data_IF_722837034336
#
_entry.id   IF_722837034336
#
_cell.length_a   1.000
_cell.length_b   1.000
_cell.length_c   1.000
_cell.angle_alpha   90.00
_cell.angle_beta   90.00
_cell.angle_gamma   90.00
#
_symmetry.space_group_name_H-M   'P 1'
#
loop_
_entity.id
_entity.type
_entity.pdbx_description
1 polymer ?
#
# COMPACT_ATOMS: atom_id res chain seq x y z
N UNK A 1 19.43 21.10 10.99
CA UNK A 1 19.12 21.84 10.03
C UNK A 1 19.24 21.19 8.65
N UNK A 2 20.44 20.31 8.49
CA UNK A 2 20.68 19.87 7.23
C UNK A 2 19.74 18.44 6.81
N UNK A 3 19.03 18.03 7.87
CA UNK A 3 18.20 16.70 7.66
C UNK A 3 17.32 17.07 7.03
N UNK A 4 16.80 18.20 7.32
CA UNK A 4 14.62 18.29 6.78
C UNK A 4 14.65 18.77 5.60
N UNK A 5 15.84 19.47 5.05
CA UNK A 5 15.76 20.24 3.76
C UNK A 5 16.10 18.36 2.70
N UNK A 6 16.97 17.85 3.21
CA UNK A 6 17.21 16.51 2.28
C UNK A 6 15.73 15.17 2.55
N UNK A 7 15.12 15.36 3.48
CA UNK A 7 13.95 14.48 3.58
C UNK A 7 12.98 15.09 2.94
N UNK A 8 12.87 16.41 2.70
CA UNK A 8 11.42 17.33 1.93
C UNK A 8 11.44 17.09 0.50
N UNK A 9 13.34 17.44 -0.07
CA UNK A 9 13.67 17.01 -1.60
C UNK A 9 13.26 15.51 -1.82
N UNK A 10 13.96 14.63 -0.77
CA UNK A 10 13.17 13.27 -1.27
C UNK A 10 11.71 13.07 -1.12
N UNK A 11 11.11 13.57 -0.80
CA UNK A 11 9.41 13.43 -0.76
C UNK A 11 8.75 13.73 -2.16
N UNK A 12 9.65 14.70 -2.79
CA UNK A 12 8.75 15.54 -3.87
C UNK A 12 9.54 14.94 -4.68
N UNK A 13 10.25 13.67 -5.14
CA UNK A 13 10.41 13.10 -5.90
C UNK A 13 9.92 11.89 -6.39
N UNK A 14 9.14 11.65 -7.33
CA UNK A 14 8.17 10.22 -7.48
C UNK A 14 9.37 9.40 -7.74
N UNK A 15 10.46 9.81 -8.95
CA UNK A 15 11.63 8.66 -8.77
C UNK A 15 12.53 7.92 -8.10
N UNK A 16 12.46 8.46 -6.80
CA UNK A 16 12.81 8.00 -5.59
C UNK A 16 12.24 6.81 -4.80
N UNK A 17 10.73 7.41 -5.39
CA UNK A 17 9.92 6.72 -4.42
C UNK A 17 9.95 5.23 -5.24
N UNK A 18 9.95 4.74 -6.59
CA UNK A 18 9.64 3.63 -7.07
C UNK A 18 11.26 2.53 -6.61
N UNK A 19 12.80 3.20 -6.55
CA UNK A 19 13.28 2.30 -6.08
C UNK A 19 13.19 2.23 -4.78
N UNK A 20 12.67 3.37 -3.89
CA UNK A 20 12.79 3.02 -2.10
C UNK A 20 11.68 1.55 -2.33
N UNK A 21 10.41 1.68 -2.77
CA UNK A 21 9.29 1.23 -2.83
C UNK A 21 9.74 -0.71 -3.23
N UNK A 22 10.36 -0.64 -3.96
CA UNK A 22 11.40 -2.00 -4.23
C UNK A 22 12.26 -2.86 -3.24
N UNK A 23 12.75 -1.90 -2.64
CA UNK A 23 13.64 -1.78 -1.47
C UNK A 23 12.70 -2.27 -0.42
N UNK A 24 11.50 -1.30 0.09
CA UNK A 24 10.82 -1.77 1.10
C UNK A 24 9.77 -2.89 0.90
N UNK A 25 9.50 -3.64 -0.22
CA UNK A 25 8.94 -4.89 -0.82
C UNK A 25 9.99 -5.74 -0.31
N UNK A 26 11.58 -5.84 -0.55
CA UNK A 26 12.51 -6.68 -0.73
C UNK A 26 12.09 -7.05 0.65
N UNK A 27 12.42 -5.83 1.79
CA UNK A 27 12.67 -5.92 3.23
C UNK A 27 11.24 -6.52 3.88
N UNK A 28 10.57 -6.18 3.24
CA UNK A 28 8.77 -6.55 3.83
C UNK A 28 8.96 -8.16 3.85
N UNK A 29 8.96 -8.94 2.63
CA UNK A 29 9.29 -10.23 2.01
C UNK A 29 10.31 -10.61 3.18
N UNK A 30 11.29 -10.30 3.13
CA UNK A 30 12.02 -10.82 4.39
C UNK A 30 12.04 -11.11 5.84
N UNK A 31 10.54 -9.62 6.38
CA UNK A 31 10.55 -9.72 7.69
C UNK A 31 9.21 -10.75 7.96
N UNK A 32 8.50 -10.97 6.77
CA UNK A 32 7.63 -12.08 6.64
C UNK A 32 8.38 -13.49 6.68
N UNK A 33 9.42 -13.13 6.39
CA UNK A 33 9.56 -14.95 6.63
C UNK A 33 10.30 -15.14 7.71
N UNK A 34 10.58 -14.76 8.78
CA UNK A 34 10.98 -14.21 9.78
C UNK A 34 9.74 -14.47 11.15
N UNK A 35 8.42 -13.52 10.60
CA UNK A 35 7.76 -13.45 11.46
C UNK A 35 6.61 -14.50 11.23
N UNK A 36 6.85 -15.61 11.29
CA UNK A 36 5.72 -16.85 11.23
C UNK A 36 4.62 -16.25 12.33
N UNK A 37 3.77 -15.54 12.10
CA UNK A 37 2.68 -15.78 12.59
C UNK A 37 1.49 -17.28 12.42
N UNK A 38 0.38 -17.72 13.40
CA UNK A 38 -0.14 -19.05 13.11
C UNK A 38 -0.87 -19.32 11.60
N UNK A 39 -0.55 -20.04 11.22
CA UNK A 39 -1.67 -19.88 9.37
C UNK A 39 -3.03 -20.71 9.42
N UNK A 40 -3.43 -20.39 10.60
CA UNK A 40 -4.78 -21.12 11.09
C UNK A 40 -5.99 -19.71 10.94
N UNK A 41 -5.89 -19.42 10.20
CA UNK A 41 -7.62 -18.94 10.32
C UNK A 41 -8.54 -18.92 10.96
N UNK A 42 -8.88 -20.38 11.54
CA UNK A 42 -10.04 -20.97 11.88
C UNK A 42 -9.80 -20.45 13.97
N UNK A 43 -8.61 -20.66 14.15
CA UNK A 43 -7.58 -20.65 15.66
C UNK A 43 -7.86 -19.14 15.93
N UNK A 44 -7.95 -18.26 14.68
CA UNK A 44 -7.90 -16.76 15.00
C UNK A 44 -9.53 -16.38 15.30
N UNK A 45 -10.24 -17.30 14.78
CA UNK A 45 -11.75 -17.16 14.75
C UNK A 45 -12.34 -17.65 16.59
N UNK A 46 -11.42 -18.61 17.02
CA UNK A 46 -11.44 -19.63 18.24
C UNK A 46 -10.94 -19.34 19.14
N UNK A 47 -10.27 -18.60 18.99
CA UNK A 47 -9.15 -18.15 20.24
C UNK A 47 -10.12 -16.53 21.33
N UNK A 48 -11.40 -17.08 21.67
CA UNK A 48 -12.06 -15.77 21.95
C UNK A 48 -11.05 -14.65 23.57
N UNK A 49 -10.43 -15.37 24.25
CA UNK A 49 -9.82 -14.81 25.55
C UNK A 49 -8.69 -14.31 25.42
N UNK A 50 -7.82 -14.52 24.35
CA UNK A 50 -6.43 -14.08 24.78
C UNK A 50 -5.96 -12.70 23.77
N UNK A 51 -6.49 -12.74 22.64
CA UNK A 51 -6.15 -11.99 22.00
C UNK A 51 -6.38 -10.47 21.28
N UNK A 52 -7.12 -10.19 21.89
CA UNK A 52 -8.03 -8.46 21.60
C UNK A 52 -7.29 -7.53 20.39
N UNK A 53 -7.74 -8.12 19.33
CA UNK A 53 -7.60 -7.52 17.44
C UNK A 53 -8.68 -6.01 17.82
N UNK A 54 -7.51 -5.25 17.44
CA UNK A 54 -8.31 -3.82 17.30
C UNK A 54 -8.32 -3.78 16.01
N UNK A 55 -10.03 -3.22 15.53
CA UNK A 55 -10.43 -2.98 14.29
C UNK A 55 -10.00 -1.19 14.27
N UNK A 56 -9.48 -0.39 13.24
CA UNK A 56 -9.73 0.60 13.44
C UNK A 56 -9.57 1.14 11.47
N UNK A 57 -11.22 1.57 11.41
CA UNK A 57 -10.86 2.42 9.87
C UNK A 57 -10.56 3.89 10.05
N UNK A 58 -10.19 3.99 8.81
CA UNK A 58 -9.91 5.49 8.68
C UNK A 58 -11.36 6.44 8.54
N UNK A 59 -12.44 6.38 9.67
CA UNK A 59 -13.04 7.27 10.06
C UNK A 59 -12.83 8.41 9.87
N UNK A 60 -12.15 8.72 10.52
CA UNK A 60 -12.22 10.36 10.77
C UNK A 60 -11.76 11.39 9.74
N UNK A 61 -12.72 11.69 8.68
CA UNK A 61 -12.45 12.86 7.83
C UNK A 61 -12.80 14.04 8.78
N UNK A 62 -11.45 14.86 8.75
CA UNK A 62 -11.34 16.38 9.50
C UNK A 62 -12.88 17.24 9.19
N UNK A 63 -13.47 16.74 7.93
CA UNK A 63 -14.50 17.43 7.27
C UNK A 63 -15.83 17.09 7.69
N UNK A 64 -16.16 16.33 8.25
CA UNK A 64 -17.07 15.22 9.09
C UNK A 64 -17.41 15.42 10.39
N UNK A 65 -16.26 15.69 11.39
CA UNK A 65 -16.06 15.37 12.71
C UNK A 65 -17.24 15.50 13.79
N UNK A 66 -18.05 16.89 12.83
CA UNK A 66 -19.16 17.39 13.61
C UNK A 66 -20.70 16.86 13.64
N UNK A 67 -20.48 15.63 13.05
CA UNK A 67 -21.86 15.02 12.27
C UNK A 67 -22.49 13.65 13.08
N UNK A 68 -23.95 14.02 13.60
CA UNK A 68 -23.73 12.40 13.97
C UNK A 68 -23.42 11.15 13.32
N UNK A 69 -23.03 10.54 14.40
CA UNK A 69 -22.90 8.70 14.08
C UNK A 69 -24.08 8.24 14.37
N UNK A 70 -23.97 7.27 13.56
CA UNK A 70 -25.07 6.32 13.53
C UNK A 70 -24.30 5.31 14.12
N UNK A 71 -24.92 4.40 15.13
CA UNK A 71 -23.83 3.23 15.70
C UNK A 71 -24.37 2.00 14.97
N UNK A 72 -23.70 1.08 14.09
CA UNK A 72 -24.16 -0.30 13.60
C UNK A 72 -23.71 -1.31 14.21
N UNK A 73 -24.84 -1.61 14.69
CA UNK A 73 -24.89 -2.81 15.90
C UNK A 73 -24.49 -4.14 15.15
N UNK A 74 -23.76 -5.02 15.69
CA UNK A 74 -23.31 -6.51 14.97
C UNK A 74 -22.22 -6.39 13.54
N UNK A 75 -22.03 -5.58 13.54
CA UNK A 75 -20.70 -6.08 12.39
C UNK A 75 -19.49 -7.19 12.30
N UNK A 76 -19.73 -8.06 11.90
CA UNK A 76 -18.64 -8.86 11.60
C UNK A 76 -17.75 -8.40 10.60
N UNK A 77 -16.84 -8.73 10.50
CA UNK A 77 -16.16 -8.33 9.38
C UNK A 77 -15.49 -9.86 8.64
N UNK A 78 -15.59 -10.52 7.47
CA UNK A 78 -15.17 -11.50 6.91
C UNK A 78 -13.54 -11.95 6.64
N UNK A 79 -12.80 -12.29 6.99
CA UNK A 79 -11.65 -12.91 6.87
C UNK A 79 -11.51 -13.80 5.63
N UNK A 80 -11.03 -12.75 4.40
CA UNK A 80 -10.62 -13.02 3.19
C UNK A 80 -9.74 -13.73 2.67
N UNK A 81 -8.59 -13.80 3.72
CA UNK A 81 -7.17 -14.33 3.72
C UNK A 81 -6.12 -14.21 4.44
N UNK A 82 -5.29 -14.42 4.08
CA UNK A 82 -3.59 -14.45 4.57
C UNK A 82 -2.87 -14.36 3.58
N UNK A 83 -2.07 -13.40 3.59
CA UNK A 83 -0.38 -13.58 2.70
C UNK A 83 0.65 -13.01 3.88
N UNK A 84 2.02 -13.05 3.13
CA UNK A 84 2.98 -12.99 3.88
C UNK A 84 2.92 -11.41 3.71
N UNK A 85 3.04 -10.74 2.53
CA UNK A 85 3.10 -9.20 2.45
C UNK A 85 1.94 -8.77 2.02
N UNK A 86 1.51 -7.84 2.48
CA UNK A 86 0.02 -6.68 1.85
C UNK A 86 0.80 -5.74 1.71
N UNK A 87 0.52 -4.83 0.16
CA UNK A 87 0.53 -3.62 -0.32
C UNK A 87 -0.23 -2.99 -0.61
N UNK A 88 -0.62 -1.45 0.19
CA UNK A 88 -2.07 -1.08 -0.24
C UNK A 88 -1.86 -0.19 -1.13
N UNK A 89 -2.26 0.19 -1.80
CA UNK A 89 -1.54 1.35 -2.93
C UNK A 89 -1.02 0.71 -4.14
N UNK A 90 -1.32 0.83 -5.26
CA UNK A 90 -0.22 -0.23 -6.46
C UNK A 90 0.47 1.45 -7.03
N UNK A 91 0.30 2.56 -6.40
CA UNK A 91 0.82 3.62 -7.40
C UNK A 91 2.51 3.68 -7.60
N UNK A 92 3.19 4.72 -7.37
CA UNK A 92 4.30 4.61 -7.73
C UNK A 92 5.69 4.18 -7.11
N UNK A 93 5.01 4.06 -5.78
CA UNK A 93 6.16 2.93 -4.96
C UNK A 93 5.37 1.55 -4.83
N UNK A 94 3.81 1.62 -4.39
CA UNK A 94 3.18 0.35 -4.08
C UNK A 94 3.64 -0.80 -5.02
N UNK A 95 3.49 -0.49 -6.33
CA UNK A 95 3.49 -1.38 -7.19
C UNK A 95 5.07 -1.67 -7.17
N UNK A 96 6.26 -1.04 -7.59
CA UNK A 96 7.34 -2.02 -7.30
C UNK A 96 7.39 -2.35 -5.94
N UNK A 97 6.87 -2.19 -4.55
CA UNK A 97 7.25 -2.57 -3.62
C UNK A 97 6.56 -4.11 -3.83
N UNK A 98 5.12 -4.63 -3.93
CA UNK A 98 4.67 -5.56 -4.56
C UNK A 98 5.62 -6.39 -5.35
N UNK A 99 5.73 -5.95 -6.68
CA UNK A 99 6.66 -6.62 -7.02
C UNK A 99 7.73 -7.15 -6.30
N UNK A 100 8.56 -6.39 -5.80
CA UNK A 100 9.67 -6.77 -5.39
C UNK A 100 9.78 -7.94 -4.06
N UNK A 101 8.15 -7.66 -3.51
CA UNK A 101 8.02 -8.34 -2.68
C UNK A 101 8.00 -9.99 -3.09
N UNK A 102 6.84 -10.06 -3.82
CA UNK A 102 6.88 -11.24 -4.63
C UNK A 102 7.98 -12.14 -5.83
N UNK A 103 9.32 -11.23 -6.15
CA UNK A 103 10.13 -11.82 -6.75
C UNK A 103 11.02 -12.45 -5.73
N UNK A 104 10.84 -11.56 -4.19
CA UNK A 104 11.94 -12.41 -3.11
C UNK A 104 11.08 -13.39 -2.43
N UNK A 105 9.82 -14.25 -3.02
CA UNK A 105 9.32 -15.22 -2.81
C UNK A 105 8.45 -15.01 -1.47
N UNK A 106 7.77 -13.84 -1.14
CA UNK A 106 7.02 -13.36 -0.11
C UNK A 106 5.84 -14.00 -1.19
N UNK A 107 4.26 -14.69 -0.49
CA UNK A 107 3.22 -14.57 -1.30
C UNK A 107 2.84 -13.06 -0.76
N UNK A 108 2.79 -12.42 -1.86
CA UNK A 108 2.21 -10.95 -1.72
C UNK A 108 0.71 -11.16 -2.34
N UNK A 109 0.31 -9.77 -1.84
CA UNK A 109 -0.94 -9.37 -2.42
C UNK A 109 -1.03 -7.92 -2.57
N UNK A 110 -1.19 -6.62 -3.81
CA UNK A 110 -0.97 -5.82 -4.13
C UNK A 110 -3.10 -5.40 -4.11
N UNK A 111 -3.22 -4.26 -3.15
CA UNK A 111 -4.71 -3.83 -3.34
C UNK A 111 -4.56 -2.87 -4.11
N UNK A 112 -5.00 -1.85 -5.07
CA UNK A 112 -5.27 -0.88 -5.52
C UNK A 112 -7.07 -0.18 -5.98
N UNK A 113 -7.33 0.93 -5.23
CA UNK A 113 -8.39 1.04 -5.70
C UNK A 113 -9.13 1.72 -7.39
N UNK A 114 -7.76 2.11 -7.73
CA UNK A 114 -8.38 2.48 -9.33
C UNK A 114 -8.20 1.02 -10.42
N UNK A 115 -8.42 0.99 -11.34
CA UNK A 115 -8.18 0.02 -12.05
C UNK A 115 -6.90 -0.25 -13.06
N UNK A 116 -6.00 0.48 -12.70
CA UNK A 116 -4.24 0.54 -13.39
C UNK A 116 -3.61 0.93 -11.95
N UNK A 117 -2.57 0.50 -12.48
CA UNK A 117 -1.05 0.52 -11.73
C UNK A 117 -0.43 1.47 -11.93
N UNK A 118 0.94 1.94 -11.01
CA UNK A 118 1.65 3.21 -10.84
C UNK A 118 1.22 4.64 -10.89
N UNK A 119 0.26 4.65 -10.52
CA UNK A 119 -0.28 6.23 -9.61
C UNK A 119 -0.06 7.23 -10.76
N UNK A 120 0.51 8.23 -9.69
CA UNK A 120 1.22 9.34 -10.51
C UNK A 120 1.75 9.67 -12.09
N UNK A 121 2.64 8.05 -11.93
CA UNK A 121 3.11 8.03 -13.67
C UNK A 121 2.58 7.51 -14.61
N UNK A 122 1.06 6.99 -14.48
CA UNK A 122 -0.04 6.50 -15.32
C UNK A 122 -1.29 7.32 -15.04
N UNK A 123 -1.94 6.91 -14.03
CA UNK A 123 -3.56 7.76 -13.77
C UNK A 123 -3.39 9.36 -13.70
N UNK A 124 -2.30 9.34 -13.17
CA UNK A 124 -1.34 11.20 -12.72
C UNK A 124 -1.07 11.98 -13.87
N UNK A 125 -1.36 10.81 -15.06
CA UNK A 125 -0.80 11.49 -16.73
C UNK A 125 0.69 11.95 -16.76
N UNK A 126 1.39 12.07 -15.62
CA UNK A 126 2.67 12.10 -15.96
C UNK A 126 3.69 10.90 -16.65
N UNK A 127 4.16 11.59 -17.85
CA UNK A 127 4.66 10.36 -18.53
C UNK A 127 6.25 10.47 -18.72
N UNK A 128 6.60 11.66 -17.85
CA UNK A 128 8.43 11.57 -17.71
C UNK A 128 8.99 11.51 -16.58
N UNK A 129 10.23 10.95 -16.44
CA UNK A 129 10.87 11.29 -15.04
C UNK A 129 11.28 12.84 -15.56
N UNK A 130 10.73 13.61 -14.43
CA UNK A 130 11.48 14.87 -14.07
C UNK A 130 12.55 15.18 -13.76
N UNK A 131 13.69 14.62 -12.48
CA UNK A 131 14.26 14.45 -12.09
C UNK A 131 14.91 13.31 -11.13
N UNK A 132 16.22 12.68 -11.44
CA UNK A 132 16.85 12.00 -11.03
C UNK A 132 17.62 10.75 -11.79
N UNK A 133 18.35 9.88 -10.94
CA UNK A 133 19.53 8.86 -11.83
C UNK A 133 18.33 7.90 -12.53
N UNK A 134 18.20 7.35 -14.02
CA UNK A 134 18.00 6.07 -14.61
C UNK A 134 18.27 5.37 -14.54
N UNK A 135 18.35 4.65 -13.48
CA UNK A 135 19.62 3.11 -12.78
C UNK A 135 18.39 2.49 -12.32
N UNK A 136 18.65 0.84 -11.75
CA UNK A 136 18.29 -0.12 -11.13
C UNK A 136 16.89 -0.27 -11.90
N UNK A 137 15.49 -0.40 -11.07
CA UNK A 137 14.32 -0.30 -11.16
C UNK A 137 14.03 0.44 -12.22
N UNK A 138 14.17 1.97 -12.40
CA UNK A 138 13.51 2.57 -13.08
C UNK A 138 14.72 2.36 -14.88
N UNK A 139 15.93 1.63 -15.17
CA UNK A 139 16.79 1.58 -16.39
C UNK A 139 15.63 0.13 -16.39
N UNK A 140 14.61 -0.57 -15.49
CA UNK A 140 14.07 -1.66 -15.86
C UNK A 140 13.00 -1.52 -16.46
N UNK A 141 12.16 -0.42 -16.36
CA UNK A 141 11.11 0.27 -16.60
C UNK A 141 11.24 0.72 -18.15
N UNK A 142 12.33 1.30 -18.16
CA UNK A 142 12.82 2.44 -19.26
C UNK A 142 13.03 1.26 -20.56
N UNK A 143 13.68 0.23 -20.09
CA UNK A 143 13.78 -0.88 -21.12
C UNK A 143 12.94 -1.55 -21.99
N UNK A 144 11.66 -1.41 -20.98
CA UNK A 144 10.53 -2.82 -21.40
C UNK A 144 9.83 -1.68 -21.64
N UNK A 145 9.94 -0.84 -21.62
CA UNK A 145 8.82 0.40 -22.52
C UNK A 145 9.54 0.56 -23.80
N UNK A 146 10.63 0.27 -24.00
CA UNK A 146 11.32 1.07 -25.41
C UNK A 146 11.52 2.65 -25.23
N UNK A 147 11.61 3.38 -23.81
CA UNK A 147 11.94 4.29 -24.35
C UNK A 147 12.76 4.94 -22.85
N UNK A 148 13.48 6.58 -23.03
CA UNK A 148 14.43 7.02 -22.28
C UNK A 148 13.31 8.49 -22.41
N UNK A 149 12.62 9.09 -22.90
CA UNK A 149 12.09 10.58 -22.43
C UNK A 149 10.88 10.18 -21.28
N UNK A 150 9.99 9.59 -22.50
CA UNK A 150 8.83 9.96 -21.87
C UNK A 150 8.18 8.21 -21.97
N UNK A 151 7.26 7.96 -21.76
CA UNK A 151 6.20 6.74 -21.71
C UNK A 151 4.82 6.99 -22.16
N UNK A 152 4.18 5.94 -22.60
CA UNK A 152 2.83 5.94 -22.57
C UNK A 152 2.47 5.34 -21.49
N UNK A 153 1.30 6.14 -20.66
CA UNK A 153 0.90 5.82 -19.44
C UNK A 153 0.30 4.13 -19.04
N UNK A 154 -0.68 3.80 -20.54
CA UNK A 154 -1.65 2.64 -20.51
C UNK A 154 -0.38 1.79 -20.53
N UNK A 155 0.43 1.55 -21.82
CA UNK A 155 1.57 0.51 -21.89
C UNK A 155 2.38 0.30 -20.43
N UNK A 156 2.67 1.98 -19.61
CA UNK A 156 3.57 1.18 -18.30
C UNK A 156 2.28 0.52 -17.08
N UNK A 157 1.65 1.18 -17.48
CA UNK A 157 0.37 0.68 -16.19
C UNK A 157 -0.19 -1.13 -16.44
N UNK A 158 -0.19 -1.45 -18.04
CA UNK A 158 -0.71 -3.10 -18.44
C UNK A 158 1.48 -3.75 -18.09
N UNK A 159 2.33 -3.09 -18.61
CA UNK A 159 3.78 -4.28 -17.87
C UNK A 159 3.87 -3.83 -16.58
N UNK A 160 3.08 -3.04 -15.82
CA UNK A 160 3.56 -3.19 -13.91
C UNK A 160 2.14 -4.50 -13.68
N UNK A 161 0.80 -4.30 -14.63
CA UNK A 161 0.24 -5.54 -14.45
C UNK A 161 0.87 -6.72 -14.57
N UNK A 162 1.33 -6.93 -15.59
CA UNK A 162 1.91 -8.23 -16.17
C UNK A 162 3.24 -8.57 -15.13
N UNK A 163 3.92 -7.68 -14.49
CA UNK A 163 5.28 -8.09 -13.68
C UNK A 163 4.88 -8.22 -12.74
N UNK A 164 4.03 -8.13 -12.05
CA UNK A 164 2.92 -8.84 -10.43
C UNK A 164 2.80 -9.76 -10.92
N UNK A 165 1.62 -9.65 -12.36
CA UNK A 165 1.07 -11.50 -12.15
C UNK A 165 2.08 -12.23 -12.05
N UNK A 166 2.69 -11.75 -13.06
CA UNK A 166 4.23 -12.78 -13.38
C UNK A 166 5.35 -13.29 -12.55
N UNK A 167 5.14 -12.43 -11.25
CA UNK A 167 5.65 -12.81 -10.14
C UNK A 167 5.05 -13.64 -9.09
N UNK A 168 3.62 -14.01 -9.59
CA UNK A 168 3.09 -14.93 -8.53
C UNK A 168 2.32 -13.96 -7.38
N UNK A 169 2.47 -12.86 -7.92
CA UNK A 169 1.45 -11.70 -6.59
C UNK A 169 0.77 -11.44 -7.22
N UNK A 170 -0.87 -12.05 -6.16
CA UNK A 170 -2.13 -11.76 -6.34
C UNK A 170 -2.36 -10.01 -6.26
N UNK A 171 -3.22 -9.33 -7.11
CA UNK A 171 -3.39 -8.30 -7.57
C UNK A 171 -5.35 -8.39 -7.22
N UNK A 172 -5.47 -6.88 -6.52
CA UNK A 172 -6.76 -6.83 -6.24
C UNK A 172 -7.04 -5.22 -6.85
N UNK A 173 -8.08 -4.86 -7.96
CA UNK A 173 -8.35 -3.54 -8.03
C UNK A 173 -9.51 -3.34 -7.53
N UNK A 174 -10.22 -1.89 -7.71
CA UNK A 174 -11.63 -1.44 -7.69
C UNK A 174 -11.46 -1.81 -5.72
N UNK A 175 -10.44 -1.69 -4.97
CA UNK A 175 -10.44 -2.13 -3.85
C UNK A 175 -9.97 -1.12 -2.39
N UNK A 176 -10.33 -0.89 -2.07
CA UNK A 176 -9.78 0.15 -1.47
C UNK A 176 -9.17 -0.33 0.31
N UNK A 177 -8.34 -0.21 0.88
CA UNK A 177 -7.32 -0.37 1.99
C UNK A 177 -7.98 0.95 2.97
N UNK A 178 -9.18 0.79 3.68
CA UNK A 178 -9.66 1.77 4.95
C UNK A 178 -9.67 1.66 6.30
N UNK A 179 -8.61 0.93 6.29
CA UNK A 179 -8.49 0.69 7.88
C UNK A 179 -7.22 -1.04 8.11
N UNK A 180 -6.94 -0.77 9.31
CA UNK A 180 -6.07 -1.93 9.87
C UNK A 180 -6.79 -2.54 10.79
N UNK A 181 -5.96 -4.11 11.07
CA UNK A 181 -6.41 -4.89 12.56
C UNK A 181 -5.03 -4.57 13.11
N UNK A 182 -4.95 -4.50 14.20
CA UNK A 182 -3.76 -4.61 14.94
C UNK A 182 -3.85 -5.42 15.91
N UNK A 183 -2.67 -5.92 16.95
CA UNK A 183 -1.92 -7.05 17.99
C UNK A 183 -1.64 -6.34 18.63
N UNK A 184 -2.18 -5.57 19.72
CA UNK A 184 -1.20 -4.99 20.35
C UNK A 184 -0.56 -3.20 19.61
N UNK A 185 0.69 -3.42 19.55
CA UNK A 185 1.59 -2.40 18.22
C UNK A 185 1.48 -3.10 17.58
N UNK A 186 1.78 -4.39 16.90
CA UNK A 186 1.52 -4.73 15.66
C UNK A 186 0.36 -4.62 14.04
N UNK A 187 0.70 -4.15 12.97
CA UNK A 187 -0.49 -4.09 12.54
C UNK A 187 -0.33 -5.88 11.67
N UNK A 188 -1.34 -6.13 12.11
CA UNK A 188 -1.52 -7.81 11.21
C UNK A 188 -2.58 -7.97 10.27
N UNK A 189 -3.23 -7.10 9.99
CA UNK A 189 -4.23 -6.85 8.61
C UNK A 189 -4.37 -5.90 8.15
N UNK A 190 -5.49 -5.56 7.23
CA UNK A 190 -5.86 -4.66 6.48
C UNK A 190 -7.54 -5.07 6.45
N UNK A 191 -8.55 -3.66 6.99
CA UNK A 191 -9.58 -4.07 6.17
C UNK A 191 -9.14 -3.18 4.88
N UNK A 192 -10.13 -3.95 3.89
CA UNK A 192 -10.44 -3.41 2.75
C UNK A 192 -12.13 -3.75 2.44
N UNK A 193 -12.56 -2.64 1.59
CA UNK A 193 -13.37 -2.13 1.00
C UNK A 193 -13.41 -2.87 -0.37
N UNK A 194 -14.63 -3.24 -1.34
CA UNK A 194 -14.44 -3.81 -1.99
C UNK A 194 -16.15 -3.15 -3.15
N UNK A 195 -16.56 -3.69 -4.34
CA UNK A 195 -17.93 -3.16 -4.48
C UNK A 195 -18.82 -4.37 -3.89
N UNK A 196 -17.93 -5.60 -3.53
CA UNK A 196 -19.37 -7.08 -3.07
C UNK A 196 -19.39 -6.68 -1.38
N UNK A 197 -18.78 -5.58 -0.76
CA UNK A 197 -18.70 -4.93 0.46
C UNK A 197 -17.51 -5.06 1.60
N UNK A 198 -17.11 -4.85 2.66
CA UNK A 198 -16.23 -5.20 3.27
C UNK A 198 -15.50 -6.26 3.81
N UNK A 199 -14.19 -6.22 4.50
CA UNK A 199 -13.83 -7.94 5.03
C UNK A 199 -12.25 -7.78 5.11
N UNK A 200 -11.56 -8.22 5.73
CA UNK A 200 -10.27 -8.15 6.24
C UNK A 200 -9.27 -9.00 5.94
N UNK A 201 -8.21 -8.59 5.15
CA UNK A 201 -6.94 -9.17 4.84
C UNK A 201 -5.72 -9.24 6.02
N UNK A 202 -4.96 -10.23 6.02
CA UNK A 202 -4.34 -10.52 7.13
C UNK A 202 -2.97 -11.04 6.56
N UNK A 203 -2.00 -10.25 7.40
CA UNK A 203 -0.28 -10.06 6.42
C UNK A 203 0.58 -10.31 7.61
N UNK A 204 1.49 -10.81 7.36
CA UNK A 204 3.01 -10.65 8.10
C UNK A 204 3.62 -8.76 8.17
N UNK A 205 3.25 -8.45 7.22
CA UNK A 205 3.98 -7.52 6.99
C UNK A 205 3.09 -6.39 6.26
N UNK A 206 2.76 -5.02 6.48
CA UNK A 206 1.33 -4.34 5.53
C UNK A 206 2.66 -3.26 5.06
N UNK A 207 2.87 -3.16 4.25
CA UNK A 207 3.41 -1.73 3.41
C UNK A 207 2.14 -0.70 3.14
N UNK A 208 2.21 0.46 3.45
CA UNK A 208 1.53 1.25 2.53
C UNK A 208 2.42 2.33 1.56
N UNK A 209 1.74 1.71 0.85
CA UNK A 209 1.23 3.00 -0.45
C UNK A 209 0.70 3.70 -1.11
N UNK A 210 -0.35 3.88 -0.24
CA UNK A 210 -1.95 4.75 -0.46
C UNK A 210 -1.35 6.18 -1.12
N UNK A 211 0.27 6.92 -0.67
CA UNK A 211 0.26 8.23 -0.90
C UNK A 211 -0.01 9.32 0.02
N UNK A 212 -1.09 8.88 1.10
CA UNK A 212 -1.65 9.64 2.16
C UNK A 212 -1.17 9.04 3.31
N UNK A 213 -0.52 8.11 3.37
CA UNK A 213 -0.31 7.30 4.62
C UNK A 213 -1.60 6.79 5.33
N UNK A 214 -2.84 6.13 4.56
CA UNK A 214 -3.98 5.94 4.91
C UNK A 214 -3.81 5.06 6.10
N UNK A 215 -3.12 3.86 6.21
CA UNK A 215 -3.27 2.71 6.56
C UNK A 215 -2.14 3.14 7.87
N UNK A 216 -0.82 3.82 7.73
CA UNK A 216 -0.19 4.20 8.65
C UNK A 216 -0.88 5.09 9.55
N UNK A 217 -1.65 5.98 9.35
CA UNK A 217 -2.49 6.83 10.41
C UNK A 217 -3.97 5.75 10.96
N UNK A 218 -4.20 4.68 10.08
CA UNK A 218 -5.35 3.72 10.43
C UNK A 218 -4.76 3.34 12.05
N UNK A 219 -3.26 2.81 11.61
CA UNK A 219 -2.54 2.22 12.70
C UNK A 219 -2.29 3.04 13.91
N UNK A 220 -2.73 4.45 13.71
CA UNK A 220 -2.08 5.32 14.62
C UNK A 220 -0.60 5.69 15.08
N UNK A 221 -0.06 5.43 13.67
CA UNK A 221 1.23 5.88 13.87
C UNK A 221 1.32 7.36 13.54
N UNK A 222 2.56 7.84 14.35
CA UNK A 222 2.79 9.01 14.05
C UNK A 222 2.83 9.54 12.54
N UNK A 223 2.26 10.41 12.14
CA UNK A 223 2.03 10.96 10.79
C UNK A 223 1.81 12.47 10.48
N UNK A 224 2.82 12.81 9.66
CA UNK A 224 2.64 14.41 9.87
C UNK A 224 1.63 15.09 8.18
N UNK A 225 0.88 15.88 9.18
CA UNK A 225 -0.58 16.38 7.44
C UNK A 225 0.67 17.66 7.67
N UNK A 226 0.85 18.25 6.58
CA UNK A 226 1.14 19.59 6.09
C UNK A 226 0.18 19.92 5.15
N UNK A 227 -0.58 20.87 6.00
CA UNK A 227 -1.53 21.90 5.20
C UNK A 227 -0.55 22.68 4.86
N UNK A 228 -0.76 23.12 3.58
CA UNK A 228 -0.56 24.42 3.23
C UNK A 228 -0.93 25.59 3.30
N UNK A 229 -0.26 26.68 4.06
CA UNK A 229 -0.79 28.20 4.56
C UNK A 229 -1.88 28.37 4.00
N UNK A 230 -2.32 28.16 2.60
CA UNK A 230 -2.74 28.49 1.07
C UNK A 230 -3.73 27.42 0.54
N UNK A 231 -4.02 26.60 1.61
CA UNK A 231 -5.26 25.83 1.53
C UNK A 231 -5.26 24.81 0.37
N UNK A 232 -4.24 24.56 -0.57
CA UNK A 232 -4.19 23.91 -1.52
C UNK A 232 -3.98 22.20 -0.34
N UNK A 233 -5.51 21.70 -1.50
CA UNK A 233 -5.31 20.18 -0.85
C UNK A 233 -4.43 19.68 -1.98
N UNK A 234 -3.03 18.75 -1.71
CA UNK A 234 -2.57 18.21 -2.18
C UNK A 234 -3.20 16.68 -2.44
#
# INVERSE_FOLDING_TARGET
>A
MKNETTRHQLMKSPYRLAPIGKRIGTVAAQLAGKTKTPTDIDHLASTSEEAKFTVSESAKSFRFDDRPALELSGNQLPVWGRWDVVVVGGGTSGAPAALASARAGARTLAIEYMDELGGVGTAGMISTYWYGFRNGYTAEVDKALGTKESWNQIQKSEWLRQQIIKSGAELWFASFGCGTVTKGNQVVGVVVATPFGRGIVLADVVVDGTGNADIAAAANANTHYSISKHGDLS
#
